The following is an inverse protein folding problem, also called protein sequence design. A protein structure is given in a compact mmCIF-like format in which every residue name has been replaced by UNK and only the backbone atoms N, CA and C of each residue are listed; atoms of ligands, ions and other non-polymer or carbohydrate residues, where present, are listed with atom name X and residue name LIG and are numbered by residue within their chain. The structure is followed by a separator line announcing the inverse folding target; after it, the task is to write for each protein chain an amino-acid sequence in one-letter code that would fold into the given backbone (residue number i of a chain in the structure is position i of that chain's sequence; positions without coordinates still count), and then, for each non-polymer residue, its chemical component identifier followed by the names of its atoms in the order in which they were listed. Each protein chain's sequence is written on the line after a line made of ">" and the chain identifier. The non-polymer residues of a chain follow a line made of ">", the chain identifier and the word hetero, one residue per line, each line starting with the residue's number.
data_IF_559058070629
#
_entry.id   IF_559058070629
#
_cell.length_a   1.000
_cell.length_b   1.000
_cell.length_c   1.000
_cell.angle_alpha   90.00
_cell.angle_beta   90.00
_cell.angle_gamma   90.00
#
_symmetry.space_group_name_H-M   'P 1'
#
loop_
_entity.id
_entity.type
_entity.pdbx_description
1 polymer ?
#
# COMPACT_ATOMS: atom_id res chain seq x y z
N UNK A 1 21.99 -5.35 -3.47
CA UNK A 1 22.84 -5.58 -4.57
C UNK A 1 22.34 -3.94 -5.01
N UNK A 2 23.68 -3.65 -5.79
CA UNK A 2 23.48 -2.88 -6.90
C UNK A 2 22.50 -2.95 -7.86
N UNK A 3 21.68 -2.28 -8.16
CA UNK A 3 20.51 -1.93 -9.47
C UNK A 3 21.35 -1.86 -10.25
N UNK A 4 21.12 -2.95 -11.72
CA UNK A 4 21.93 -2.98 -12.90
C UNK A 4 20.58 -2.83 -13.90
N UNK A 5 21.61 -1.85 -15.07
CA UNK A 5 20.74 -1.39 -16.12
C UNK A 5 21.53 -1.74 -17.28
N UNK A 6 20.42 -2.38 -18.08
CA UNK A 6 20.94 -2.56 -19.52
C UNK A 6 21.29 -3.81 -19.70
N UNK A 7 22.02 -4.67 -20.96
CA UNK A 7 22.75 -5.64 -21.49
C UNK A 7 23.43 -6.83 -20.74
N UNK A 8 24.13 -5.99 -19.37
CA UNK A 8 24.82 -6.64 -18.43
C UNK A 8 24.31 -7.30 -17.43
N UNK A 9 23.13 -7.35 -17.28
CA UNK A 9 22.47 -7.68 -16.34
C UNK A 9 21.88 -9.03 -15.75
N UNK A 10 23.28 -10.13 -16.42
CA UNK A 10 23.15 -11.48 -16.37
C UNK A 10 23.25 -12.40 -15.65
N UNK A 11 23.47 -11.81 -14.35
CA UNK A 11 23.72 -12.82 -13.11
C UNK A 11 22.69 -11.86 -11.94
N UNK A 12 21.93 -10.90 -12.23
CA UNK A 12 21.04 -10.71 -11.14
C UNK A 12 20.03 -11.64 -10.51
N UNK A 13 20.01 -12.23 -9.86
CA UNK A 13 18.78 -12.76 -8.75
C UNK A 13 17.47 -11.45 -8.78
N UNK A 14 16.15 -11.95 -9.35
CA UNK A 14 15.17 -10.78 -9.53
C UNK A 14 14.72 -10.91 -8.31
N UNK A 15 15.08 -9.71 -7.70
CA UNK A 15 14.13 -9.16 -6.49
C UNK A 15 13.25 -8.37 -6.77
N UNK A 16 12.10 -8.54 -5.87
CA UNK A 16 10.45 -7.53 -6.57
C UNK A 16 10.21 -6.27 -7.44
N UNK A 17 10.08 -6.39 -8.14
CA UNK A 17 10.06 -5.18 -9.52
C UNK A 17 9.26 -3.82 -8.88
N UNK A 18 9.80 -3.85 -7.69
CA UNK A 18 9.18 -2.41 -7.17
C UNK A 18 10.26 -1.76 -5.98
N UNK A 19 10.13 -0.45 -6.04
CA UNK A 19 10.75 0.23 -5.08
C UNK A 19 10.22 0.83 -3.85
N UNK A 20 8.92 0.54 -3.43
CA UNK A 20 8.50 0.93 -2.29
C UNK A 20 6.62 0.09 -2.28
N UNK A 21 6.25 -0.41 -1.12
CA UNK A 21 5.22 -0.82 -0.87
C UNK A 21 4.14 -0.18 -0.39
N UNK A 22 3.16 0.30 -0.95
CA UNK A 22 1.97 0.56 -0.53
C UNK A 22 0.77 -0.46 0.12
N UNK A 23 -0.09 -0.81 0.60
CA UNK A 23 -1.02 -1.43 0.66
C UNK A 23 -2.57 -1.06 0.51
N UNK A 24 -3.22 -1.93 -0.47
CA UNK A 24 -4.59 -1.57 -0.22
C UNK A 24 -5.11 -2.26 1.52
N UNK A 25 -6.50 -1.42 1.09
CA UNK A 25 -7.23 -1.91 2.96
C UNK A 25 -8.33 -2.62 1.86
N UNK A 26 -9.28 -3.67 1.78
CA UNK A 26 -10.74 -4.13 1.99
C UNK A 26 -11.32 -2.97 3.51
N UNK A 27 -11.76 -2.34 3.21
CA UNK A 27 -12.83 -1.79 4.07
C UNK A 27 -14.33 -1.67 3.83
N UNK A 28 -14.98 -1.47 5.10
CA UNK A 28 -16.39 -1.57 4.45
C UNK A 28 -16.94 -0.70 5.99
N UNK A 29 -18.45 -0.46 5.71
CA UNK A 29 -19.04 -0.24 7.50
C UNK A 29 -18.57 -1.21 8.36
N UNK A 30 -18.94 -1.21 9.70
CA UNK A 30 -18.53 -2.41 10.62
C UNK A 30 -20.49 -2.95 10.61
N UNK A 31 -21.07 -2.72 10.22
CA UNK A 31 -22.45 -3.41 9.63
C UNK A 31 -22.47 -4.48 8.63
N UNK A 32 -21.61 -5.71 8.71
CA UNK A 32 -21.04 -6.75 7.81
C UNK A 32 -21.85 -7.37 7.02
N UNK A 33 -23.11 -6.34 5.98
CA UNK A 33 -23.53 -7.33 5.01
C UNK A 33 -23.24 -8.47 4.13
N UNK A 34 -22.05 -8.58 3.64
CA UNK A 34 -21.33 -9.48 2.97
C UNK A 34 -20.71 -10.77 3.78
N UNK A 35 -20.98 -10.37 4.95
CA UNK A 35 -20.59 -12.08 5.99
C UNK A 35 -18.69 -12.35 6.01
N UNK A 36 -18.13 -11.10 6.09
CA UNK A 36 -16.80 -11.45 5.81
C UNK A 36 -16.13 -11.50 7.32
N UNK A 37 -15.58 -12.64 7.17
CA UNK A 37 -14.82 -13.14 8.36
C UNK A 37 -13.35 -12.64 8.34
N UNK A 38 -12.48 -13.42 9.45
CA UNK A 38 -11.02 -13.07 9.37
C UNK A 38 -10.94 -14.27 9.05
N UNK A 39 -11.26 -15.93 9.00
CA UNK A 39 -10.79 -16.53 8.58
C UNK A 39 -11.15 -16.83 6.70
N UNK A 40 -11.67 -15.98 6.28
CA UNK A 40 -12.07 -16.21 4.74
C UNK A 40 -10.75 -15.86 3.95
N UNK A 41 -10.23 -16.24 2.90
CA UNK A 41 -9.06 -16.07 2.12
C UNK A 41 -9.82 -14.88 1.31
N UNK A 42 -8.81 -14.10 0.67
CA UNK A 42 -9.06 -12.88 -0.30
C UNK A 42 -9.68 -13.13 -1.40
N UNK A 43 -9.99 -14.44 -1.94
CA UNK A 43 -10.97 -15.18 -3.39
C UNK A 43 -12.35 -15.06 -2.58
N UNK A 44 -12.45 -15.81 -1.52
CA UNK A 44 -13.63 -15.46 -0.82
C UNK A 44 -14.16 -14.98 -0.64
N UNK A 45 -13.17 -13.93 0.04
CA UNK A 45 -14.07 -12.17 0.12
C UNK A 45 -14.15 -11.73 -1.04
N UNK A 46 -13.56 -11.52 -2.04
CA UNK A 46 -13.71 -10.96 -3.26
C UNK A 46 -15.08 -11.74 -3.61
N UNK A 47 -15.70 -13.04 -3.73
CA UNK A 47 -16.37 -13.86 -3.99
C UNK A 47 -17.47 -13.33 -3.55
N UNK A 48 -17.45 -13.24 -2.10
CA UNK A 48 -18.43 -12.38 -0.98
C UNK A 48 -19.32 -11.29 -1.31
N UNK A 49 -18.51 -10.27 -1.51
CA UNK A 49 -18.42 -9.05 -2.09
C UNK A 49 -19.10 -8.70 -3.32
N UNK A 50 -18.99 -9.57 -4.30
CA UNK A 50 -19.24 -10.00 -5.87
C UNK A 50 -20.70 -10.06 -5.62
N UNK A 51 -21.27 -11.00 -5.12
CA UNK A 51 -22.42 -11.66 -4.30
C UNK A 51 -23.26 -10.52 -3.95
N UNK A 52 -22.75 -9.81 -2.95
CA UNK A 52 -23.63 -9.02 -2.40
C UNK A 52 -23.96 -7.48 -3.47
N UNK A 53 -22.66 -7.29 -4.14
CA UNK A 53 -22.31 -6.34 -5.60
C UNK A 53 -23.74 -6.35 -6.35
N UNK A 54 -23.47 -7.99 -6.97
CA UNK A 54 -24.90 -8.38 -7.53
C UNK A 54 -26.36 -7.78 -6.87
N UNK A 55 -26.56 -8.38 -6.06
CA UNK A 55 -27.90 -7.61 -5.16
C UNK A 55 -28.49 -6.07 -5.31
N UNK A 56 -26.88 -5.33 -5.99
CA UNK A 56 -27.53 -3.91 -6.28
C UNK A 56 -26.60 -2.40 -5.95
N UNK A 57 -25.67 -2.47 -5.50
CA UNK A 57 -25.09 -1.26 -5.14
C UNK A 57 -23.62 -1.46 -4.92
N UNK A 58 -23.01 -1.16 -5.96
CA UNK A 58 -21.53 -0.34 -6.61
C UNK A 58 -21.38 0.67 -6.91
N UNK A 59 -20.76 2.26 -6.66
CA UNK A 59 -20.55 3.22 -6.96
C UNK A 59 -19.36 3.48 -7.09
N UNK A 60 -18.30 3.89 -7.89
CA UNK A 60 -17.32 4.95 -8.30
C UNK A 60 -17.40 6.49 -7.83
N UNK A 61 -16.71 6.34 -6.70
CA UNK A 61 -16.29 7.82 -6.72
C UNK A 61 -14.72 8.27 -7.06
N UNK A 62 -14.62 9.62 -7.81
CA UNK A 62 -13.13 9.69 -8.24
C UNK A 62 -12.00 10.65 -7.58
N UNK A 63 -12.85 10.72 -6.29
CA UNK A 63 -11.85 11.46 -4.76
C UNK A 63 -11.82 9.97 -4.02
N UNK A 64 -10.24 9.14 -3.39
CA UNK A 64 -10.58 8.74 -2.25
C UNK A 64 -11.07 8.78 -1.53
N UNK A 65 -10.96 10.13 -0.33
CA UNK A 65 -11.82 10.69 1.12
C UNK A 65 -13.01 10.48 0.60
N UNK A 66 -14.13 10.79 -0.27
CA UNK A 66 -15.25 10.79 -0.49
C UNK A 66 -15.52 9.26 -1.18
N UNK A 67 -14.89 8.81 -1.13
CA UNK A 67 -15.14 7.69 -1.61
C UNK A 67 -15.88 6.61 -0.56
N UNK A 68 -14.46 6.57 0.47
CA UNK A 68 -14.06 6.16 1.96
C UNK A 68 -15.66 6.86 2.79
N UNK A 69 -15.97 7.79 2.25
CA UNK A 69 -17.09 8.65 3.10
C UNK A 69 -18.51 8.34 2.44
N UNK A 70 -18.42 7.58 1.29
CA UNK A 70 -19.86 7.13 0.57
C UNK A 70 -19.58 5.67 0.99
N UNK A 71 -18.71 4.85 1.16
CA UNK A 71 -18.78 3.45 1.69
C UNK A 71 -19.08 3.76 3.02
N UNK A 72 -19.54 4.74 3.73
CA UNK A 72 -19.73 4.46 5.18
C UNK A 72 -21.30 4.84 4.98
N UNK A 73 -21.33 5.85 4.70
CA UNK A 73 -22.73 6.31 4.55
C UNK A 73 -23.83 5.14 3.49
N UNK A 74 -23.36 4.92 2.68
CA UNK A 74 -23.82 3.77 2.05
C UNK A 74 -24.25 2.73 2.09
N UNK A 75 -23.10 2.07 3.77
CA UNK A 75 -23.21 0.69 3.94
C UNK A 75 -22.36 -0.29 2.80
N UNK A 76 -21.63 0.19 1.74
CA UNK A 76 -20.56 -0.14 1.12
C UNK A 76 -18.90 -0.88 1.39
N UNK A 77 -19.19 -1.78 0.51
CA UNK A 77 -17.29 -2.03 0.77
C UNK A 77 -16.55 -1.51 -0.17
N UNK A 78 -15.17 -1.05 -0.20
CA UNK A 78 -14.68 -0.01 -1.27
C UNK A 78 -12.72 -0.83 -1.00
N UNK A 79 -11.98 -1.38 -1.58
CA UNK A 79 -10.54 -1.05 -1.76
C UNK A 79 -9.58 0.33 -2.05
N UNK A 80 -9.38 0.45 -1.07
CA UNK A 80 -8.74 1.93 -0.61
C UNK A 80 -6.67 1.92 -0.54
N UNK A 81 -6.27 2.70 -0.92
CA UNK A 81 -4.78 2.70 -0.06
C UNK A 81 -4.92 2.82 1.32
N UNK A 82 -4.42 2.81 1.41
CA UNK A 82 -3.55 3.36 3.58
C UNK A 82 -3.90 4.32 3.77
N UNK A 83 -3.23 5.32 2.78
CA UNK A 83 -3.19 6.86 2.77
C UNK A 83 -4.31 7.53 3.17
N UNK A 84 -4.78 7.41 2.20
CA UNK A 84 -6.43 8.22 2.22
C UNK A 84 -7.72 7.31 3.77
N UNK A 85 -7.41 6.52 3.98
CA UNK A 85 -7.61 6.02 5.64
C UNK A 85 -6.90 6.31 6.61
N UNK A 86 -5.38 6.95 6.21
CA UNK A 86 -5.09 7.49 7.46
C UNK A 86 -5.70 8.65 7.52
N UNK A 87 -5.66 9.60 6.57
CA UNK A 87 -5.59 10.87 6.39
C UNK A 87 -7.33 10.88 6.64
N UNK A 88 -8.15 9.93 6.24
CA UNK A 88 -9.65 10.43 7.09
C UNK A 88 -9.62 10.28 8.16
N UNK A 89 -8.83 9.30 8.83
CA UNK A 89 -8.70 9.15 10.38
C UNK A 89 -8.27 10.16 11.24
N UNK A 90 -7.63 10.97 10.20
CA UNK A 90 -6.74 12.74 11.05
C UNK A 90 -7.64 13.30 10.80
N UNK A 91 -8.73 14.06 10.03
CA UNK A 91 -9.30 14.66 9.62
C UNK A 91 -10.70 14.51 10.24
N UNK A 92 -10.87 13.33 10.74
CA UNK A 92 -12.56 13.16 10.81
C UNK A 92 -12.15 11.34 11.00
N UNK A 93 -11.94 11.49 12.75
CA UNK A 93 -11.94 10.37 13.77
C UNK A 93 -13.36 9.44 13.60
N UNK A 94 -14.38 10.23 14.35
CA UNK A 94 -15.62 9.79 14.15
C UNK A 94 -16.29 9.14 13.05
N UNK A 95 -16.13 10.11 12.31
CA UNK A 95 -16.12 8.97 10.71
C UNK A 95 -16.06 8.11 10.28
N UNK A 96 -14.33 7.77 10.39
CA UNK A 96 -13.47 6.70 9.97
C UNK A 96 -13.50 5.79 11.12
N UNK A 97 -14.13 5.83 12.82
CA UNK A 97 -14.37 4.41 13.01
C UNK A 97 -15.51 4.13 13.23
N UNK A 98 -16.35 4.54 12.10
CA UNK A 98 -17.55 3.72 11.60
C UNK A 98 -17.32 2.80 10.52
N UNK A 99 -15.99 2.64 9.63
CA UNK A 99 -15.22 1.98 8.95
C UNK A 99 -14.17 0.44 10.02
N UNK A 100 -14.68 -0.48 9.35
CA UNK A 100 -13.86 -1.72 9.43
C UNK A 100 -12.83 -2.21 8.43
N UNK A 101 -11.62 -2.49 8.82
CA UNK A 101 -10.73 -3.19 7.64
C UNK A 101 -10.78 -4.59 7.36
N UNK A 102 -11.13 -5.03 7.02
CA UNK A 102 -11.37 -6.59 6.59
C UNK A 102 -9.98 -7.41 6.17
N UNK A 103 -9.56 -7.00 5.18
CA UNK A 103 -7.99 -7.23 4.86
C UNK A 103 -7.17 -6.21 4.53
N UNK A 104 -6.02 -6.57 5.23
CA UNK A 104 -5.04 -5.60 4.46
C UNK A 104 -3.63 -6.20 3.77
N UNK A 105 -2.93 -5.18 2.85
CA UNK A 105 -1.68 -5.66 2.01
C UNK A 105 -0.90 -6.05 2.58
N UNK A 106 -0.28 -5.66 4.24
CA UNK A 106 0.48 -6.39 4.98
C UNK A 106 0.03 -7.71 5.41
N UNK A 107 -1.03 -8.53 5.13
CA UNK A 107 -1.43 -9.69 5.86
C UNK A 107 -1.53 -10.38 4.42
N UNK A 108 -1.81 -9.97 3.11
CA UNK A 108 -2.84 -10.44 2.09
C UNK A 108 -1.65 -9.63 0.71
N UNK A 109 -1.06 -11.13 -0.20
CA UNK A 109 0.13 -9.90 -0.92
C UNK A 109 -1.10 -10.01 -2.46
N UNK A 110 -1.85 -10.11 -2.45
CA UNK A 110 -2.95 -10.07 -3.24
C UNK A 110 -3.47 -8.35 -2.91
N UNK A 111 -3.08 -7.45 -1.95
CA UNK A 111 -3.67 -6.42 -1.98
C UNK A 111 -2.44 -5.45 -1.37
N UNK A 112 -1.02 -6.05 -1.71
CA UNK A 112 0.01 -5.25 -2.04
C UNK A 112 0.15 -4.75 -2.88
N UNK A 113 -0.25 -2.82 -3.17
CA UNK A 113 0.31 -2.23 -4.33
C UNK A 113 1.62 -1.72 -4.43
N UNK A 114 2.70 -2.34 -5.38
CA UNK A 114 3.68 -2.66 -5.49
C UNK A 114 4.00 -1.10 -6.76
N UNK A 115 5.02 0.14 -6.31
CA UNK A 115 5.34 1.29 -6.81
C UNK A 115 6.88 0.96 -7.55
N UNK A 116 6.94 1.36 -8.64
CA UNK A 116 8.45 1.11 -9.35
C UNK A 116 9.30 2.30 -10.04
N UNK A 117 9.69 2.59 -10.18
CA UNK A 117 10.78 3.82 -11.22
C UNK A 117 10.78 3.04 -12.12
N UNK A 118 10.02 3.58 -12.91
CA UNK A 118 10.51 3.57 -14.65
C UNK A 118 11.16 4.67 -15.21
N UNK A 119 12.44 4.62 -15.77
CA UNK A 119 13.40 5.80 -15.96
C UNK A 119 13.11 5.20 -17.99
N UNK A 120 13.54 6.42 -18.45
CA UNK A 120 13.49 6.83 -19.76
C UNK A 120 14.65 6.43 -20.61
N UNK A 121 14.61 5.29 -21.85
CA UNK A 121 15.53 5.03 -22.21
C UNK A 121 16.12 6.59 -23.07
N UNK A 122 15.53 7.70 -23.53
CA UNK A 122 16.36 8.96 -24.17
C UNK A 122 16.40 9.69 -22.96
N UNK A 123 16.33 9.62 -21.69
CA UNK A 123 16.37 10.69 -20.69
C UNK A 123 17.85 11.48 -20.89
N UNK A 124 17.62 13.16 -21.30
CA UNK A 124 18.71 14.10 -21.30
C UNK A 124 19.53 13.93 -20.01
N UNK A 125 19.35 13.53 -18.76
CA UNK A 125 20.34 13.32 -17.96
C UNK A 125 20.04 11.88 -17.08
N UNK A 126 20.29 10.90 -17.95
CA UNK A 126 20.96 9.31 -17.59
C UNK A 126 21.41 9.10 -16.31
N UNK A 127 22.47 9.77 -16.24
CA UNK A 127 23.46 9.99 -14.88
C UNK A 127 22.94 10.39 -13.69
N UNK A 128 21.87 11.39 -13.62
CA UNK A 128 21.08 11.78 -12.50
C UNK A 128 20.38 10.61 -11.73
N UNK A 129 19.40 10.24 -13.06
CA UNK A 129 18.57 9.10 -12.95
C UNK A 129 19.20 8.09 -12.40
N UNK A 130 20.33 7.59 -13.07
CA UNK A 130 21.13 6.68 -12.62
C UNK A 130 21.47 6.81 -11.25
N UNK A 131 21.72 7.88 -10.57
CA UNK A 131 21.72 7.97 -8.99
C UNK A 131 20.72 8.23 -8.33
N UNK A 132 19.52 8.81 -8.75
CA UNK A 132 18.58 8.67 -8.00
C UNK A 132 17.82 7.27 -8.08
N UNK A 133 17.90 6.76 -8.93
CA UNK A 133 17.33 5.18 -8.66
C UNK A 133 17.75 4.17 -7.69
N UNK A 134 19.74 4.24 -7.63
CA UNK A 134 20.65 3.86 -6.94
C UNK A 134 20.62 4.66 -5.40
N UNK A 135 20.28 5.68 -5.64
CA UNK A 135 19.91 6.22 -4.16
C UNK A 135 18.92 5.41 -3.29
N UNK A 136 17.38 5.64 -4.15
CA UNK A 136 16.31 5.02 -3.58
C UNK A 136 16.31 3.57 -3.25
N UNK A 137 16.78 2.56 -4.14
CA UNK A 137 17.15 1.27 -3.75
C UNK A 137 18.30 1.39 -2.58
N UNK A 138 19.10 2.01 -1.83
CA UNK A 138 19.88 2.57 -0.73
C UNK A 138 19.24 2.07 0.24
N UNK A 139 20.23 2.03 1.48
CA UNK A 139 19.93 2.06 2.57
C UNK A 139 18.98 3.41 3.08
N UNK A 140 19.79 4.43 2.67
CA UNK A 140 19.73 5.34 3.20
C UNK A 140 17.95 6.07 2.39
N UNK A 141 17.64 5.52 1.15
CA UNK A 141 16.71 6.12 0.19
C UNK A 141 15.52 5.15 0.76
N UNK A 142 15.44 3.84 1.18
CA UNK A 142 14.45 3.03 1.76
C UNK A 142 14.50 3.48 2.96
N UNK A 143 15.03 4.07 4.45
CA UNK A 143 15.23 4.60 5.16
C UNK A 143 14.23 6.02 5.69
N UNK A 144 14.16 6.70 4.38
CA UNK A 144 13.50 7.83 3.70
C UNK A 144 11.97 7.32 3.74
N UNK A 145 11.80 6.53 2.68
CA UNK A 145 10.50 5.70 2.47
C UNK A 145 9.50 5.07 3.52
N UNK A 146 10.67 4.07 4.55
CA UNK A 146 9.78 3.74 5.90
C UNK A 146 9.27 4.49 6.53
N UNK A 147 10.26 5.27 7.04
CA UNK A 147 10.02 6.59 7.93
C UNK A 147 8.90 7.50 7.27
N UNK A 148 8.47 7.51 6.24
CA UNK A 148 7.93 8.48 5.95
C UNK A 148 6.07 8.54 6.06
N UNK A 149 5.75 9.19 7.03
CA UNK A 149 4.21 9.49 7.53
C UNK A 149 3.84 11.16 7.62
N UNK A 150 2.43 10.90 7.93
CA UNK A 150 1.88 12.51 8.25
C UNK A 150 1.60 12.92 9.70
N UNK A 151 1.43 13.76 9.81
CA UNK A 151 1.22 14.19 11.27
C UNK A 151 0.49 13.66 12.60
N UNK A 152 0.07 11.93 11.42
CA UNK A 152 -0.49 11.35 12.86
C UNK A 152 0.94 10.32 13.21
N UNK A 153 1.50 10.16 12.96
CA UNK A 153 2.90 9.60 13.07
C UNK A 153 2.42 8.08 12.77
N UNK A 154 1.81 7.56 12.01
CA UNK A 154 1.75 6.17 11.25
C UNK A 154 2.69 6.29 9.71
N UNK A 155 3.25 5.26 10.13
CA UNK A 155 3.93 5.02 8.51
C UNK A 155 3.11 4.67 7.37
N UNK A 156 3.15 5.66 5.98
CA UNK A 156 2.18 5.23 5.05
C UNK A 156 2.72 3.86 4.13
N UNK A 157 4.49 4.13 4.08
CA UNK A 157 4.95 2.96 3.01
C UNK A 157 5.50 1.98 3.81
N UNK A 158 6.35 0.46 3.04
CA UNK A 158 7.39 0.24 3.36
C UNK A 158 8.38 -0.11 2.64
N UNK A 159 9.46 0.29 3.26
CA UNK A 159 10.38 -0.32 2.70
C UNK A 159 11.24 -1.32 2.23
N UNK A 160 11.95 -2.02 1.51
CA UNK A 160 12.44 -3.32 1.13
C UNK A 160 13.41 -3.59 2.13
N UNK A 161 13.72 -4.75 1.92
CA UNK A 161 15.33 -5.47 2.14
C UNK A 161 16.49 -4.59 1.25
N UNK A 162 17.25 -4.41 2.09
CA UNK A 162 18.55 -3.56 1.85
C UNK A 162 19.22 -4.43 1.81
N UNK A 163 20.66 -5.11 0.99
CA UNK A 163 21.73 -5.77 1.49
C UNK A 163 22.76 -5.57 2.77
N UNK A 164 22.40 -4.20 3.41
CA UNK A 164 23.15 -3.88 4.67
C UNK A 164 21.95 -4.07 5.86
N UNK A 165 20.65 -4.21 5.63
CA UNK A 165 19.78 -5.31 6.53
C UNK A 165 20.47 -6.29 7.14
N UNK A 166 20.22 -6.91 7.78
CA UNK A 166 20.51 -8.32 9.28
C UNK A 166 19.46 -9.24 8.29
N UNK A 167 20.02 -10.18 7.83
CA UNK A 167 19.24 -11.37 6.62
C UNK A 167 17.94 -11.23 5.76
N UNK A 168 17.98 -9.97 4.69
CA UNK A 168 16.74 -9.65 3.99
C UNK A 168 15.20 -9.32 5.01
N UNK A 169 15.46 -8.90 5.91
CA UNK A 169 14.21 -8.14 6.45
C UNK A 169 13.87 -6.64 6.14
N UNK A 170 12.62 -6.46 6.23
CA UNK A 170 12.32 -4.71 5.66
C UNK A 170 13.39 -4.12 6.19
N UNK A 171 13.23 -2.67 5.82
CA UNK A 171 13.70 -1.46 6.58
C UNK A 171 12.70 -1.42 7.36
N UNK A 172 12.79 -1.49 8.67
CA UNK A 172 12.04 -1.07 10.00
C UNK A 172 11.96 0.31 10.57
N UNK A 173 10.93 0.60 10.14
CA UNK A 173 10.47 2.49 10.84
C UNK A 173 11.10 2.78 11.95
N UNK A 174 11.48 3.72 12.04
CA UNK A 174 12.11 4.14 13.44
C UNK A 174 11.66 5.42 14.20
N UNK A 175 11.04 6.53 13.30
CA UNK A 175 10.01 7.67 13.30
C UNK A 175 8.41 7.62 13.63
N UNK A 176 7.99 6.24 12.97
CA UNK A 176 6.51 5.96 12.93
C UNK A 176 6.14 4.82 13.67
N UNK A 177 4.73 4.84 13.52
CA UNK A 177 4.09 3.49 13.74
C UNK A 177 3.35 3.05 12.94
N UNK A 178 3.70 2.10 12.56
CA UNK A 178 3.06 0.96 11.36
C UNK A 178 1.34 0.14 11.83
N UNK A 179 1.41 -0.17 13.33
CA UNK A 179 0.22 -0.71 13.98
C UNK A 179 -0.95 0.17 13.75
N UNK A 180 -2.04 0.45 13.08
CA UNK A 180 -3.22 1.15 13.80
C UNK A 180 -4.05 0.37 14.99
N UNK A 181 -3.97 2.00 15.84
CA UNK A 181 -4.49 1.60 17.11
C UNK A 181 -6.19 1.67 17.49
#
# INVERSE_FOLDING_TARGET
>A
MRPCFGDSCKDYEERPCYTLRDHFYLAGRKNNTADIQDEHDITETFSKLFNAGENGTARFSNYPIQALTATIKLGEYTVTDRGPYLRLSNTDKDLADQLEIYKRGDEYEELLNPADIITSKDSDNKELVQDFVQWVLSGDGQDVIANFHEEDGYCLYRGFPTEDGEDGEDVEASDCKWELS
#
